data_IF_981842175394
#
_entry.id   IF_981842175394
#
_cell.length_a   1.000
_cell.length_b   1.000
_cell.length_c   1.000
_cell.angle_alpha   90.00
_cell.angle_beta   90.00
_cell.angle_gamma   90.00
#
_symmetry.space_group_name_H-M   'P 1'
#
loop_
_entity.id
_entity.type
_entity.pdbx_description
1 polymer ?
#
# COMPACT_ATOMS: atom_id res chain seq x y z
N UNK A 1 -1.56 -16.87 -1.62
CA UNK A 1 -0.97 -15.53 -2.80
C UNK A 1 -0.22 -14.59 -2.47
N UNK A 2 -0.14 -14.32 -1.36
CA UNK A 2 1.17 -12.92 -0.73
C UNK A 2 2.21 -13.78 -0.35
N UNK A 3 2.09 -15.01 0.47
CA UNK A 3 2.89 -15.59 1.37
C UNK A 3 3.66 -16.80 0.31
N UNK A 4 2.80 -16.79 -0.80
CA UNK A 4 3.88 -17.75 -1.61
C UNK A 4 4.64 -16.62 -2.61
N UNK A 5 3.97 -15.55 -3.33
CA UNK A 5 5.09 -14.77 -4.02
C UNK A 5 6.23 -13.98 -2.92
N UNK A 6 5.51 -14.05 -1.35
CA UNK A 6 7.16 -13.51 -0.61
C UNK A 6 8.33 -14.96 -0.29
N UNK A 7 8.14 -15.86 -0.62
CA UNK A 7 8.69 -16.62 -1.22
C UNK A 7 10.01 -16.86 -2.90
N UNK A 8 9.09 -16.19 -3.32
CA UNK A 8 9.46 -16.22 -4.75
C UNK A 8 10.57 -14.96 -5.02
N UNK A 9 11.22 -14.35 -6.24
CA UNK A 9 12.28 -13.41 -6.41
C UNK A 9 11.83 -12.15 -7.02
N UNK A 10 10.87 -11.43 -6.22
CA UNK A 10 10.32 -10.62 -6.15
C UNK A 10 10.94 -9.39 -5.42
N UNK A 11 10.79 -8.62 -5.42
CA UNK A 11 10.89 -7.46 -4.44
C UNK A 11 10.09 -6.46 -3.88
N UNK A 12 9.10 -6.53 -4.69
CA UNK A 12 7.87 -5.43 -4.20
C UNK A 12 6.57 -5.79 -4.73
N UNK A 13 5.60 -6.25 -3.77
CA UNK A 13 4.21 -6.52 -4.28
C UNK A 13 3.32 -5.32 -3.71
N UNK A 14 2.37 -5.64 -5.21
CA UNK A 14 1.37 -4.24 -4.97
C UNK A 14 0.59 -5.26 -5.32
N UNK A 15 -0.53 -4.85 -4.20
CA UNK A 15 -2.18 -5.12 -4.65
C UNK A 15 -3.32 -4.15 -4.31
N UNK A 16 -4.41 -4.84 -4.91
CA UNK A 16 -5.41 -3.28 -5.00
C UNK A 16 -6.84 -3.96 -5.11
N UNK A 17 -7.80 -3.19 -4.63
CA UNK A 17 -8.52 -3.66 -4.03
C UNK A 17 -8.94 -4.19 -2.83
N UNK A 18 -10.20 -4.59 -2.13
CA UNK A 18 -10.52 -4.64 -1.25
C UNK A 18 -10.29 -4.19 0.28
N UNK A 19 -9.83 -3.06 -0.10
CA UNK A 19 -9.40 -1.99 1.27
C UNK A 19 -10.66 -1.34 1.65
N UNK A 20 -12.02 -1.70 1.40
CA UNK A 20 -12.73 -0.72 1.84
C UNK A 20 -13.39 -1.45 3.80
N UNK A 21 -14.44 -0.78 3.92
CA UNK A 21 -15.11 -0.92 5.31
C UNK A 21 -16.16 -1.74 5.38
N UNK A 22 -16.51 -2.41 4.18
CA UNK A 22 -17.19 -3.66 4.21
C UNK A 22 -16.66 -4.92 4.80
N UNK A 23 -17.88 -5.59 5.48
CA UNK A 23 -17.38 -6.48 6.33
C UNK A 23 -16.53 -7.57 5.40
N UNK A 24 -16.94 -7.58 3.91
CA UNK A 24 -16.02 -8.57 2.57
C UNK A 24 -14.60 -7.60 2.56
N UNK A 25 -14.12 -6.64 2.96
CA UNK A 25 -12.88 -5.57 2.85
C UNK A 25 -11.75 -6.27 3.53
N UNK A 26 -10.95 -7.00 3.37
CA UNK A 26 -10.03 -7.69 4.44
C UNK A 26 -8.49 -7.66 4.12
N UNK A 27 -8.31 -6.53 3.12
CA UNK A 27 -6.66 -6.65 2.62
C UNK A 27 -6.21 -5.78 3.73
N UNK A 28 -6.63 -5.07 3.88
CA UNK A 28 -5.67 -4.33 4.85
C UNK A 28 -5.55 -5.35 6.37
N UNK A 29 -6.34 -5.65 6.92
CA UNK A 29 -6.35 -6.44 8.28
C UNK A 29 -5.15 -7.82 7.33
N UNK A 30 -5.26 -8.22 6.64
CA UNK A 30 -4.61 -9.30 5.66
C UNK A 30 -3.09 -9.47 5.66
N UNK A 31 -2.84 -8.09 5.13
CA UNK A 31 -1.15 -7.46 4.64
C UNK A 31 -0.79 -6.92 6.43
N UNK A 32 -1.69 -6.25 7.29
CA UNK A 32 -0.68 -5.79 8.36
C UNK A 32 -0.51 -7.07 8.88
N UNK A 33 -0.94 -8.22 9.09
CA UNK A 33 -0.51 -9.41 9.53
C UNK A 33 0.68 -9.80 9.42
N UNK A 34 1.21 -9.32 7.78
CA UNK A 34 2.07 -9.90 7.69
C UNK A 34 3.30 -9.19 8.00
N UNK A 35 3.36 -7.56 7.57
CA UNK A 35 4.21 -6.75 7.55
C UNK A 35 4.75 -6.81 8.78
N UNK A 36 6.00 -6.99 8.96
CA UNK A 36 7.31 -7.13 9.79
C UNK A 36 7.43 -5.20 10.62
N UNK A 37 7.64 -4.53 9.92
CA UNK A 37 7.82 -3.01 10.10
C UNK A 37 7.04 -2.22 9.28
N UNK A 38 5.76 -1.67 9.08
CA UNK A 38 5.01 -0.74 8.68
C UNK A 38 5.58 0.82 8.25
N UNK A 39 5.30 1.43 7.32
CA UNK A 39 5.53 2.51 6.74
C UNK A 39 4.57 3.06 7.19
N UNK A 40 4.06 3.72 8.24
CA UNK A 40 2.73 4.44 8.50
C UNK A 40 2.40 5.26 7.96
N UNK A 41 3.42 6.50 7.29
CA UNK A 41 3.45 7.15 6.68
C UNK A 41 2.46 7.51 5.24
N UNK A 42 2.98 5.84 4.71
CA UNK A 42 1.82 5.66 3.18
C UNK A 42 0.72 5.96 2.93
N UNK A 43 -0.25 5.21 4.58
CA UNK A 43 -1.57 5.20 4.52
C UNK A 43 -1.99 6.80 5.00
N UNK A 44 -0.82 7.93 5.52
CA UNK A 44 -1.84 8.93 6.24
C UNK A 44 -1.63 10.08 4.73
N UNK A 45 0.20 9.46 4.19
CA UNK A 45 -0.22 10.97 2.95
C UNK A 45 -0.80 10.08 1.69
N UNK A 46 -1.53 9.30 1.50
CA UNK A 46 -2.22 8.77 0.72
C UNK A 46 -3.64 9.21 0.99
N UNK A 47 -3.77 9.40 2.55
CA UNK A 47 -4.94 9.64 2.61
C UNK A 47 -5.39 11.29 2.45
N UNK A 48 -4.48 12.27 3.03
CA UNK A 48 -4.13 13.49 3.06
C UNK A 48 -4.15 13.99 1.42
N UNK A 49 -3.32 13.31 0.36
CA UNK A 49 -3.05 13.63 -1.20
C UNK A 49 -4.69 13.26 -1.66
N UNK A 50 -5.40 12.43 -1.42
CA UNK A 50 -7.05 11.65 -1.82
C UNK A 50 -8.08 12.93 -1.30
N UNK A 51 -7.53 13.89 0.10
CA UNK A 51 -8.59 14.54 0.37
C UNK A 51 -7.95 15.86 -0.16
N UNK A 52 -6.99 15.91 -0.42
CA UNK A 52 -6.61 17.86 -1.04
C UNK A 52 -6.39 17.98 -2.76
N UNK A 53 -6.57 16.62 -3.45
CA UNK A 53 -5.84 16.75 -4.72
C UNK A 53 -7.44 15.61 -5.61
N UNK A 54 -7.78 14.32 -5.20
CA UNK A 54 -8.86 14.05 -5.77
C UNK A 54 -10.44 13.89 -5.25
N UNK A 55 -10.76 12.89 -4.38
CA UNK A 55 -12.35 12.65 -3.43
C UNK A 55 -12.83 13.71 -2.22
N UNK A 56 -11.66 14.67 -1.66
CA UNK A 56 -12.17 15.18 -0.84
C UNK A 56 -12.54 14.75 0.28
N UNK A 57 -13.51 14.41 1.22
CA UNK A 57 -13.93 13.90 2.48
C UNK A 57 -14.31 12.61 2.25
N UNK A 58 -14.55 11.86 0.72
CA UNK A 58 -14.10 10.45 0.45
C UNK A 58 -12.88 10.21 1.35
N UNK A 59 -12.07 10.79 1.38
CA UNK A 59 -10.64 10.36 1.86
C UNK A 59 -10.65 9.92 3.27
N UNK A 60 -12.04 10.10 4.03
CA UNK A 60 -11.66 9.25 5.57
C UNK A 60 -12.17 7.73 5.50
N UNK A 61 -12.70 7.24 4.23
CA UNK A 61 -12.67 5.97 3.92
C UNK A 61 -11.55 5.49 3.47
N UNK A 62 -10.61 6.13 2.98
CA UNK A 62 -9.77 5.26 2.03
C UNK A 62 -8.85 4.77 3.13
N UNK A 63 -8.70 3.83 3.04
CA UNK A 63 -7.70 2.63 3.39
C UNK A 63 -6.77 1.91 2.46
N UNK A 64 -5.37 2.18 2.97
CA UNK A 64 -4.13 2.25 2.02
C UNK A 64 -2.69 1.86 3.39
N UNK A 65 -2.03 0.51 2.99
CA UNK A 65 -0.82 0.35 3.79
C UNK A 65 -0.34 -0.17 3.16
N UNK A 66 1.07 -0.08 3.64
CA UNK A 66 2.58 -0.33 3.13
C UNK A 66 3.16 -0.41 3.73
N UNK A 67 4.88 -1.91 3.86
CA UNK A 67 5.42 -2.17 4.94
C UNK A 67 6.29 -3.14 4.30
N UNK A 68 7.56 -3.05 5.17
CA UNK A 68 8.75 -4.37 4.57
C UNK A 68 8.20 -5.46 5.73
N UNK A 69 8.55 -6.59 4.70
CA UNK A 69 8.24 -7.99 5.44
C UNK A 69 9.90 -8.61 4.70
N UNK A 70 10.46 -9.05 5.86
CA UNK A 70 12.01 -9.13 5.62
C UNK A 70 12.41 -8.15 4.44
N UNK A 71 13.10 -8.60 3.32
CA UNK A 71 14.00 -7.79 2.25
C UNK A 71 13.04 -7.33 1.50
N UNK A 72 11.36 -7.81 1.54
CA UNK A 72 10.37 -7.11 0.44
C UNK A 72 9.60 -6.51 0.88
N UNK A 73 8.79 -5.31 0.14
CA UNK A 73 7.64 -4.40 0.11
C UNK A 73 6.43 -4.96 -0.43
N UNK A 74 5.35 -4.51 0.43
CA UNK A 74 3.87 -4.75 -0.04
C UNK A 74 3.76 -3.48 0.14
N UNK A 75 2.54 -3.13 -0.87
CA UNK A 75 1.76 -1.80 -0.99
C UNK A 75 0.24 -2.43 -1.22
N UNK A 76 -0.83 -2.10 -0.47
CA UNK A 76 -1.73 -2.17 -0.81
C UNK A 76 -3.11 -1.42 -0.76
N UNK A 77 -3.29 -0.86 -1.85
CA UNK A 77 -4.26 0.40 -2.24
C UNK A 77 -5.63 -0.20 -2.62
N UNK A 78 -6.33 1.14 -2.43
CA UNK A 78 -7.83 1.10 -2.96
C UNK A 78 -7.95 0.43 -4.48
N UNK A 79 -9.30 -0.03 -4.89
CA UNK A 79 -9.22 -0.61 -6.36
C UNK A 79 -9.79 0.38 -6.97
N UNK A 80 -10.58 1.78 -7.11
CA UNK A 80 -10.59 2.72 -7.76
C UNK A 80 -9.46 3.26 -8.76
N UNK A 81 -9.52 3.29 -10.02
CA UNK A 81 -8.32 3.79 -10.88
C UNK A 81 -8.11 5.28 -10.88
N UNK A 82 -8.61 5.65 -9.88
CA UNK A 82 -8.10 7.36 -9.23
C UNK A 82 -7.33 7.03 -8.15
N UNK A 83 -7.41 6.34 -7.84
CA UNK A 83 -6.71 5.93 -6.10
C UNK A 83 -5.37 5.39 -6.60
N UNK A 84 -5.47 4.15 -7.78
CA UNK A 84 -4.09 3.35 -8.27
C UNK A 84 -3.33 4.56 -9.04
N UNK A 85 -3.79 5.36 -9.43
CA UNK A 85 -3.21 6.43 -10.15
C UNK A 85 -2.45 7.41 -9.37
N UNK A 86 -2.84 8.05 -8.00
CA UNK A 86 -2.51 8.57 -7.24
C UNK A 86 -1.33 7.67 -6.17
N UNK A 87 -1.93 6.82 -5.66
CA UNK A 87 -0.57 6.01 -4.86
C UNK A 87 0.34 5.86 -6.02
N UNK A 88 0.31 5.47 -7.26
CA UNK A 88 1.55 4.54 -8.16
C UNK A 88 2.31 6.53 -8.80
N UNK A 89 1.87 7.38 -8.50
CA UNK A 89 2.61 8.30 -9.65
C UNK A 89 3.41 9.44 -8.22
N UNK A 90 2.49 8.94 -7.05
CA UNK A 90 2.67 10.57 -6.35
C UNK A 90 3.71 9.69 -4.61
N UNK A 91 3.73 8.49 -4.62
CA UNK A 91 3.82 7.83 -3.41
C UNK A 91 4.60 6.48 -3.99
N UNK A 92 4.49 5.54 -4.94
CA UNK A 92 4.98 4.49 -4.63
C UNK A 92 6.63 4.65 -6.17
N UNK A 93 6.05 5.36 -7.21
CA UNK A 93 7.02 5.07 -8.30
C UNK A 93 8.14 5.94 -7.82
N UNK A 94 7.74 7.36 -7.33
CA UNK A 94 8.87 8.37 -7.22
C UNK A 94 9.91 7.43 -5.77
N UNK A 95 9.47 6.69 -5.03
CA UNK A 95 10.17 6.18 -3.64
C UNK A 95 10.82 5.01 -3.84
N UNK A 96 10.27 4.17 -4.79
CA UNK A 96 10.46 2.74 -5.36
C UNK A 96 11.87 2.29 -5.11
N UNK A 97 12.49 2.64 -6.02
CA UNK A 97 14.14 2.31 -5.89
C UNK A 97 14.94 2.45 -4.28
N UNK A 98 14.81 3.88 -4.09
CA UNK A 98 15.42 3.93 -2.57
C UNK A 98 14.47 2.96 -1.74
N UNK A 99 13.27 2.79 -1.44
CA UNK A 99 13.05 1.82 -0.54
C UNK A 99 13.42 0.52 -0.57
N UNK A 100 13.23 0.05 -1.83
CA UNK A 100 14.20 -1.21 -2.32
C UNK A 100 15.59 -1.69 -1.63
N UNK A 101 16.05 -0.10 -1.88
CA UNK A 101 17.65 -0.34 -1.44
C UNK A 101 17.66 -0.31 0.46
N UNK A 102 17.11 0.17 0.73
CA UNK A 102 17.08 0.58 2.13
C UNK A 102 16.72 -0.24 3.29
N UNK A 103 15.75 -0.89 2.68
CA UNK A 103 15.55 -2.48 3.09
C UNK A 103 15.88 -3.67 2.94
N UNK A 104 17.46 -3.81 2.21
CA UNK A 104 17.99 -4.42 1.88
C UNK A 104 19.58 -4.20 2.69
N UNK A 105 19.54 -3.20 2.99
CA UNK A 105 20.70 -3.03 3.66
C UNK A 105 21.19 -3.17 5.42
#
# INVERSE_FOLDING_TARGET
QLREWLKEDIDVIITTGGTGIAQRDVTIEAVSALITKEIEGFGELFRYLSYTEDVGTRALLSRAIAGAVGDKLIFSIPGSTGAVKLALNKLIKPELNHLVKEITK
#
